data_IF_006470330616
#
_entry.id   IF_006470330616
#
_cell.length_a   1.000
_cell.length_b   1.000
_cell.length_c   1.000
_cell.angle_alpha   90.00
_cell.angle_beta   90.00
_cell.angle_gamma   90.00
#
_symmetry.space_group_name_H-M   'P 1'
#
loop_
_entity.id
_entity.type
_entity.pdbx_description
1 polymer ?
2 polymer ?
3 non-polymer ?
4 non-polymer ?
5 water ?
#
# COMPACT_ATOMS: atom_id res chain seq x y z
N UNK A 8 11.14 8.10 -21.51
CA UNK A 8 10.51 7.25 -20.46
C UNK A 8 10.87 7.72 -19.05
N UNK A 9 9.89 7.66 -18.15
CA UNK A 9 10.05 8.10 -16.77
C UNK A 9 10.30 6.94 -15.82
N UNK A 10 10.95 7.22 -14.71
CA UNK A 10 11.24 6.22 -13.69
C UNK A 10 10.14 6.22 -12.64
N UNK A 11 9.85 5.04 -12.10
CA UNK A 11 8.84 4.88 -11.06
C UNK A 11 9.21 5.70 -9.83
N UNK A 12 8.22 6.35 -9.22
CA UNK A 12 8.47 7.13 -8.01
C UNK A 12 9.06 6.12 -7.01
N UNK A 13 10.18 6.47 -6.37
CA UNK A 13 10.81 5.58 -5.40
C UNK A 13 9.98 5.33 -4.15
N UNK A 14 10.02 4.10 -3.65
CA UNK A 14 9.27 3.73 -2.45
C UNK A 14 9.94 4.23 -1.18
N UNK A 15 9.17 4.32 -0.11
CA UNK A 15 9.66 4.73 1.21
C UNK A 15 8.79 3.96 2.20
N UNK A 16 9.30 3.76 3.42
CA UNK A 16 8.54 3.05 4.44
C UNK A 16 7.20 3.72 4.72
N UNK A 17 6.23 2.90 5.12
CA UNK A 17 4.92 3.43 5.46
C UNK A 17 5.00 4.23 6.74
N UNK A 18 6.06 4.00 7.51
CA UNK A 18 6.26 4.72 8.76
C UNK A 18 5.56 4.12 9.96
N UNK A 19 5.98 4.48 11.19
CA UNK A 19 5.37 3.96 12.41
C UNK A 19 3.90 4.33 12.64
N UNK A 20 3.48 5.50 12.16
CA UNK A 20 2.10 5.94 12.36
C UNK A 20 1.18 5.75 11.15
N UNK A 21 1.52 4.80 10.29
CA UNK A 21 0.76 4.52 9.08
C UNK A 21 -0.76 4.39 9.27
N UNK A 22 -1.23 4.19 10.49
CA UNK A 22 -2.67 4.03 10.72
C UNK A 22 -3.49 5.32 10.51
N UNK A 23 -2.88 6.45 10.83
CA UNK A 23 -3.56 7.73 10.69
C UNK A 23 -4.16 7.90 9.31
N UNK A 24 -3.36 7.65 8.29
CA UNK A 24 -3.85 7.82 6.93
C UNK A 24 -4.59 6.67 6.29
N UNK A 25 -4.30 5.43 6.67
CA UNK A 25 -4.96 4.30 6.05
C UNK A 25 -6.03 3.60 6.88
N UNK A 26 -6.03 3.83 8.19
CA UNK A 26 -7.03 3.23 9.09
C UNK A 26 -7.32 4.21 10.23
N UNK A 27 -7.85 5.39 9.90
CA UNK A 27 -8.17 6.43 10.89
C UNK A 27 -8.89 5.93 12.14
N UNK A 28 -9.87 5.05 11.95
CA UNK A 28 -10.64 4.48 13.04
C UNK A 28 -9.71 3.85 14.10
N UNK A 29 -8.77 3.04 13.65
CA UNK A 29 -7.85 2.37 14.56
C UNK A 29 -6.99 3.37 15.32
N UNK A 30 -6.91 4.60 14.81
CA UNK A 30 -6.13 5.64 15.47
C UNK A 30 -7.07 6.61 16.18
N UNK A 31 -8.33 6.21 16.34
CA UNK A 31 -9.32 7.05 17.02
C UNK A 31 -9.57 8.37 16.30
N UNK A 32 -9.53 8.36 14.96
CA UNK A 32 -9.77 9.57 14.19
C UNK A 32 -11.01 9.40 13.31
N UNK A 33 -12.08 10.10 13.66
CA UNK A 33 -13.30 10.02 12.88
C UNK A 33 -13.39 11.24 11.98
N UNK A 34 -12.98 11.06 10.73
CA UNK A 34 -13.01 12.15 9.77
C UNK A 34 -13.76 11.75 8.50
N UNK A 35 -13.77 10.46 8.20
CA UNK A 35 -14.43 9.94 7.01
C UNK A 35 -15.75 9.30 7.39
N UNK A 36 -16.77 9.46 6.54
CA UNK A 36 -18.06 8.84 6.81
C UNK A 36 -17.92 7.36 6.43
N UNK A 37 -17.38 7.11 5.25
CA UNK A 37 -17.17 5.76 4.78
C UNK A 37 -15.70 5.37 4.97
N UNK A 38 -15.47 4.38 5.82
CA UNK A 38 -14.11 3.91 6.12
C UNK A 38 -13.82 2.56 5.48
N UNK A 39 -12.63 2.43 4.91
CA UNK A 39 -12.22 1.19 4.27
C UNK A 39 -11.79 0.24 5.39
N UNK A 40 -12.15 -1.03 5.29
CA UNK A 40 -11.78 -2.00 6.34
C UNK A 40 -11.41 -3.39 5.85
N UNK A 41 -11.42 -4.35 6.78
CA UNK A 41 -11.05 -5.73 6.53
C UNK A 41 -12.23 -6.67 6.32
N UNK A 42 -13.40 -6.14 5.99
CA UNK A 42 -14.57 -6.98 5.77
C UNK A 42 -14.99 -6.96 4.30
N UNK A 43 -14.63 -7.99 3.55
CA UNK A 43 -14.97 -8.06 2.14
C UNK A 43 -16.30 -8.76 1.86
N UNK A 44 -16.91 -9.35 2.89
CA UNK A 44 -18.16 -10.05 2.68
C UNK A 44 -19.39 -9.16 2.93
N UNK A 45 -20.18 -8.98 1.88
CA UNK A 45 -21.40 -8.18 1.98
C UNK A 45 -22.59 -9.13 2.14
N UNK A 46 -23.76 -8.53 2.33
CA UNK A 46 -24.99 -9.30 2.52
C UNK A 46 -25.23 -10.33 1.42
N UNK A 47 -25.17 -9.88 0.17
CA UNK A 47 -25.41 -10.77 -0.98
C UNK A 47 -24.16 -11.30 -1.66
N UNK A 48 -23.05 -11.37 -0.92
CA UNK A 48 -21.81 -11.86 -1.49
C UNK A 48 -21.88 -13.37 -1.60
N UNK A 49 -21.50 -13.90 -2.76
CA UNK A 49 -21.53 -15.34 -3.00
C UNK A 49 -20.25 -16.04 -2.53
N UNK A 50 -20.37 -17.32 -2.20
CA UNK A 50 -19.23 -18.09 -1.78
C UNK A 50 -19.21 -18.44 -0.31
N UNK A 51 -18.29 -19.32 0.07
CA UNK A 51 -18.19 -19.71 1.47
C UNK A 51 -17.37 -18.71 2.27
N UNK A 52 -17.98 -18.18 3.32
CA UNK A 52 -17.31 -17.24 4.19
C UNK A 52 -16.12 -17.91 4.86
N UNK A 53 -15.03 -17.17 5.00
CA UNK A 53 -13.83 -17.68 5.66
C UNK A 53 -13.17 -16.53 6.40
N UNK A 54 -12.41 -16.87 7.42
CA UNK A 54 -11.71 -15.87 8.20
C UNK A 54 -10.22 -16.12 8.01
N UNK A 55 -9.50 -15.08 7.61
CA UNK A 55 -8.06 -15.20 7.40
C UNK A 55 -7.38 -14.45 8.54
N UNK A 56 -6.58 -15.15 9.33
CA UNK A 56 -5.89 -14.51 10.45
C UNK A 56 -4.47 -15.00 10.61
N UNK A 57 -3.68 -14.23 11.36
CA UNK A 57 -2.29 -14.58 11.59
C UNK A 57 -1.52 -13.46 12.27
N UNK A 58 -0.21 -13.57 12.24
CA UNK A 58 0.69 -12.57 12.81
C UNK A 58 1.88 -12.39 11.89
N UNK A 59 2.63 -11.31 12.10
CA UNK A 59 3.82 -11.02 11.31
C UNK A 59 4.97 -10.97 12.30
N UNK A 60 6.01 -11.76 12.07
CA UNK A 60 7.16 -11.80 12.97
C UNK A 60 8.43 -11.22 12.36
N UNK A 61 9.19 -10.49 13.16
CA UNK A 61 10.45 -9.92 12.68
C UNK A 61 11.56 -10.96 12.81
N UNK A 62 12.80 -10.51 12.63
CA UNK A 62 13.94 -11.41 12.71
C UNK A 62 14.19 -12.03 14.07
N UNK A 63 13.61 -11.46 15.12
CA UNK A 63 13.80 -11.99 16.46
C UNK A 63 12.71 -12.96 16.84
N UNK A 64 11.69 -13.06 15.99
CA UNK A 64 10.58 -13.96 16.27
C UNK A 64 9.50 -13.22 17.04
N UNK A 65 9.57 -11.90 17.02
CA UNK A 65 8.59 -11.07 17.71
C UNK A 65 7.59 -10.48 16.71
N UNK A 66 6.30 -10.47 17.07
CA UNK A 66 5.27 -9.93 16.19
C UNK A 66 5.33 -8.42 16.01
N UNK A 67 5.12 -7.95 14.79
CA UNK A 67 5.10 -6.52 14.52
C UNK A 67 3.73 -6.04 14.99
N UNK A 68 3.71 -5.03 15.85
CA UNK A 68 2.45 -4.51 16.34
C UNK A 68 2.07 -3.21 15.63
N UNK A 69 2.78 -2.90 14.55
CA UNK A 69 2.50 -1.69 13.78
C UNK A 69 2.42 -1.94 12.28
N UNK A 70 2.20 -3.19 11.88
CA UNK A 70 2.14 -3.55 10.48
C UNK A 70 0.75 -3.34 9.89
N UNK A 71 0.70 -3.00 8.60
CA UNK A 71 -0.56 -2.79 7.89
C UNK A 71 -0.64 -3.83 6.78
N UNK A 72 -1.79 -4.48 6.63
CA UNK A 72 -1.96 -5.51 5.61
C UNK A 72 -3.14 -5.26 4.68
N UNK A 73 -2.97 -5.58 3.40
CA UNK A 73 -4.04 -5.46 2.42
C UNK A 73 -4.07 -6.73 1.59
N UNK A 74 -5.25 -7.12 1.11
CA UNK A 74 -5.37 -8.29 0.28
C UNK A 74 -6.17 -7.94 -0.97
N UNK A 75 -5.93 -8.71 -2.03
CA UNK A 75 -6.59 -8.55 -3.32
C UNK A 75 -6.88 -9.97 -3.79
N UNK A 76 -8.15 -10.25 -4.08
CA UNK A 76 -8.55 -11.59 -4.52
C UNK A 76 -9.73 -11.59 -5.48
N UNK A 77 -9.95 -12.73 -6.13
CA UNK A 77 -11.04 -12.87 -7.08
C UNK A 77 -12.28 -13.33 -6.32
N UNK A 78 -13.44 -13.31 -6.97
CA UNK A 78 -14.66 -13.75 -6.29
C UNK A 78 -14.70 -15.27 -6.21
N UNK A 79 -15.88 -15.81 -5.91
CA UNK A 79 -16.01 -17.25 -5.77
C UNK A 79 -15.85 -18.01 -7.09
N UNK A 80 -16.06 -17.33 -8.22
CA UNK A 80 -15.92 -17.98 -9.50
C UNK A 80 -14.58 -17.68 -10.17
N UNK A 81 -13.67 -17.09 -9.40
CA UNK A 81 -12.36 -16.77 -9.95
C UNK A 81 -12.34 -15.61 -10.92
N UNK A 82 -13.20 -14.62 -10.69
CA UNK A 82 -13.26 -13.44 -11.55
C UNK A 82 -12.92 -12.24 -10.66
N UNK A 83 -12.06 -11.35 -11.15
CA UNK A 83 -11.70 -10.17 -10.37
C UNK A 83 -12.62 -8.98 -10.61
N UNK A 84 -13.08 -8.33 -9.53
CA UNK A 84 -13.95 -7.17 -9.69
C UNK A 84 -13.07 -6.01 -10.17
N UNK A 85 -12.56 -6.15 -11.40
CA UNK A 85 -11.67 -5.16 -12.00
C UNK A 85 -11.89 -5.07 -13.50
N UNK A 86 -11.87 -3.85 -14.04
CA UNK A 86 -12.05 -3.67 -15.48
C UNK A 86 -10.93 -4.34 -16.25
N UNK A 87 -9.82 -4.62 -15.56
CA UNK A 87 -8.68 -5.24 -16.22
C UNK A 87 -8.88 -6.74 -16.39
N UNK A 88 -9.92 -7.29 -15.75
CA UNK A 88 -10.17 -8.73 -15.89
C UNK A 88 -10.73 -8.97 -17.29
N UNK A 89 -10.05 -9.82 -18.05
CA UNK A 89 -10.48 -10.08 -19.43
C UNK A 89 -11.13 -11.44 -19.62
N UNK A 90 -11.65 -12.04 -18.55
CA UNK A 90 -12.26 -13.35 -18.67
C UNK A 90 -13.59 -13.35 -19.42
N UNK A 91 -14.21 -12.20 -19.57
CA UNK A 91 -15.47 -12.14 -20.27
C UNK A 91 -16.63 -12.66 -19.43
N UNK A 92 -16.34 -13.06 -18.20
CA UNK A 92 -17.38 -13.55 -17.30
C UNK A 92 -17.89 -12.40 -16.42
N UNK A 93 -19.09 -12.56 -15.89
CA UNK A 93 -19.65 -11.54 -15.02
C UNK A 93 -19.18 -11.85 -13.60
N UNK A 94 -18.72 -10.81 -12.90
CA UNK A 94 -18.22 -10.95 -11.54
C UNK A 94 -19.35 -10.76 -10.51
N UNK A 95 -19.10 -11.22 -9.28
CA UNK A 95 -20.05 -11.06 -8.19
C UNK A 95 -20.22 -9.54 -7.99
N UNK A 96 -21.41 -8.99 -8.27
CA UNK A 96 -21.66 -7.56 -8.12
C UNK A 96 -21.58 -7.02 -6.70
N UNK A 97 -21.51 -7.93 -5.73
CA UNK A 97 -21.43 -7.51 -4.33
C UNK A 97 -20.10 -7.95 -3.71
N UNK A 98 -19.00 -7.60 -4.37
CA UNK A 98 -17.67 -7.98 -3.90
C UNK A 98 -16.60 -7.00 -4.41
N UNK A 99 -15.95 -6.30 -3.49
CA UNK A 99 -14.90 -5.34 -3.85
C UNK A 99 -13.61 -6.08 -4.18
N UNK A 100 -13.39 -7.21 -3.50
CA UNK A 100 -12.21 -8.01 -3.73
C UNK A 100 -10.95 -7.54 -3.03
N UNK A 101 -11.07 -6.43 -2.32
CA UNK A 101 -9.94 -5.83 -1.61
C UNK A 101 -10.33 -5.50 -0.17
N UNK A 102 -9.33 -5.45 0.71
CA UNK A 102 -9.57 -5.14 2.10
C UNK A 102 -8.27 -4.70 2.75
N UNK A 103 -8.37 -4.03 3.89
CA UNK A 103 -7.20 -3.54 4.61
C UNK A 103 -7.41 -3.71 6.10
N UNK A 104 -6.33 -4.03 6.81
CA UNK A 104 -6.41 -4.19 8.25
C UNK A 104 -5.05 -3.94 8.89
N UNK A 105 -5.05 -3.77 10.21
CA UNK A 105 -3.80 -3.54 10.91
C UNK A 105 -3.65 -4.53 12.03
N UNK A 106 -2.42 -4.85 12.40
CA UNK A 106 -2.19 -5.80 13.48
C UNK A 106 -2.68 -5.12 14.76
N UNK A 107 -3.05 -5.92 15.75
CA UNK A 107 -3.51 -5.36 17.01
C UNK A 107 -2.30 -4.83 17.77
N UNK A 108 -2.42 -3.60 18.30
CA UNK A 108 -1.33 -2.96 19.04
C UNK A 108 -0.82 -3.79 20.20
N UNK A 109 -1.68 -4.62 20.78
CA UNK A 109 -1.27 -5.42 21.91
C UNK A 109 -0.77 -6.81 21.58
N UNK A 110 -1.64 -7.62 20.97
CA UNK A 110 -1.30 -9.00 20.62
C UNK A 110 -0.54 -9.17 19.31
N UNK A 111 -0.87 -8.37 18.31
CA UNK A 111 -0.19 -8.49 17.03
C UNK A 111 -1.00 -9.23 15.98
N UNK A 112 -2.11 -9.84 16.38
CA UNK A 112 -2.96 -10.55 15.43
C UNK A 112 -3.70 -9.64 14.47
N UNK A 113 -3.86 -10.12 13.24
CA UNK A 113 -4.61 -9.41 12.22
C UNK A 113 -5.59 -10.43 11.65
N UNK A 114 -6.60 -9.95 10.93
CA UNK A 114 -7.58 -10.84 10.33
C UNK A 114 -8.46 -10.14 9.31
N UNK A 115 -9.05 -10.94 8.43
CA UNK A 115 -9.96 -10.47 7.41
C UNK A 115 -11.15 -11.42 7.37
N UNK A 116 -12.31 -10.86 7.04
CA UNK A 116 -13.52 -11.65 6.87
C UNK A 116 -13.71 -11.57 5.38
N UNK A 117 -13.56 -12.70 4.70
CA UNK A 117 -13.71 -12.71 3.25
C UNK A 117 -14.32 -14.01 2.74
N UNK A 118 -14.15 -14.25 1.45
CA UNK A 118 -14.67 -15.43 0.79
C UNK A 118 -13.51 -16.23 0.19
N UNK A 119 -13.63 -17.55 0.14
CA UNK A 119 -12.55 -18.35 -0.44
C UNK A 119 -12.68 -18.17 -1.95
N UNK A 120 -11.63 -17.61 -2.59
CA UNK A 120 -11.61 -17.34 -4.03
C UNK A 120 -11.61 -18.59 -4.91
N UNK A 121 -12.21 -18.44 -6.08
CA UNK A 121 -12.24 -19.55 -7.03
C UNK A 121 -10.96 -19.51 -7.84
N UNK A 122 -10.69 -20.59 -8.59
CA UNK A 122 -9.49 -20.68 -9.40
C UNK A 122 -9.45 -19.60 -10.48
N UNK A 123 -8.26 -19.05 -10.71
CA UNK A 123 -8.07 -18.00 -11.72
C UNK A 123 -7.15 -18.53 -12.83
N UNK A 124 -7.44 -18.16 -14.09
CA UNK A 124 -6.63 -18.60 -15.23
C UNK A 124 -5.17 -18.17 -15.10
N UNK A 125 -4.26 -19.05 -15.49
CA UNK A 125 -2.86 -18.73 -15.43
C UNK A 125 -2.39 -18.32 -16.81
N UNK A 126 -1.08 -18.17 -16.99
CA UNK A 126 -0.55 -17.80 -18.30
C UNK A 126 -0.55 -19.03 -19.20
N UNK A 127 -0.61 -18.81 -20.50
CA UNK A 127 -0.60 -19.89 -21.48
C UNK A 127 -1.60 -21.01 -21.19
N UNK A 128 -2.87 -20.65 -21.03
CA UNK A 128 -3.91 -21.64 -20.79
C UNK A 128 -3.79 -22.52 -19.55
N UNK A 129 -3.06 -22.07 -18.54
CA UNK A 129 -2.92 -22.85 -17.31
C UNK A 129 -3.96 -22.37 -16.31
N UNK A 130 -4.06 -23.05 -15.18
CA UNK A 130 -5.01 -22.68 -14.15
C UNK A 130 -4.29 -22.50 -12.82
N UNK A 131 -4.48 -21.35 -12.19
CA UNK A 131 -3.84 -21.11 -10.91
C UNK A 131 -4.70 -21.68 -9.79
N UNK A 132 -4.04 -22.19 -8.76
CA UNK A 132 -4.76 -22.71 -7.61
C UNK A 132 -5.37 -21.49 -6.92
N UNK A 133 -6.45 -21.67 -6.14
CA UNK A 133 -7.08 -20.55 -5.44
C UNK A 133 -6.06 -19.86 -4.54
N UNK A 134 -6.03 -18.54 -4.58
CA UNK A 134 -5.07 -17.78 -3.78
C UNK A 134 -5.51 -16.35 -3.54
N UNK A 135 -4.91 -15.74 -2.52
CA UNK A 135 -5.19 -14.36 -2.17
C UNK A 135 -3.86 -13.60 -2.22
N UNK A 136 -3.81 -12.51 -2.96
CA UNK A 136 -2.59 -11.72 -3.01
C UNK A 136 -2.56 -10.84 -1.76
N UNK A 137 -1.41 -10.81 -1.10
CA UNK A 137 -1.29 -10.04 0.12
C UNK A 137 -0.02 -9.20 0.13
N UNK A 138 -0.11 -8.00 0.70
CA UNK A 138 1.03 -7.11 0.79
C UNK A 138 1.08 -6.51 2.19
N UNK A 139 2.30 -6.31 2.70
CA UNK A 139 2.47 -5.75 4.03
C UNK A 139 3.33 -4.49 4.00
N UNK A 140 2.94 -3.50 4.81
CA UNK A 140 3.67 -2.25 4.93
C UNK A 140 3.92 -2.03 6.42
N UNK A 141 4.99 -1.32 6.75
CA UNK A 141 5.32 -1.03 8.13
C UNK A 141 6.65 -0.32 8.30
N UNK A 142 6.84 0.23 9.48
CA UNK A 142 8.08 0.89 9.85
C UNK A 142 9.15 -0.17 9.61
N UNK A 143 10.30 0.24 9.07
CA UNK A 143 11.37 -0.71 8.82
C UNK A 143 11.30 -1.42 7.49
N UNK A 144 10.14 -1.36 6.84
CA UNK A 144 9.95 -2.00 5.54
C UNK A 144 9.96 -0.89 4.49
N UNK A 145 11.02 -0.85 3.69
CA UNK A 145 11.18 0.19 2.69
C UNK A 145 10.26 0.08 1.48
N UNK A 146 9.89 -1.15 1.13
CA UNK A 146 9.00 -1.39 0.00
C UNK A 146 7.97 -2.44 0.41
N UNK A 147 6.72 -2.21 0.08
CA UNK A 147 5.70 -3.19 0.44
C UNK A 147 6.13 -4.57 0.00
N UNK A 148 5.97 -5.55 0.88
CA UNK A 148 6.34 -6.93 0.56
C UNK A 148 5.13 -7.69 0.03
N UNK A 149 5.30 -8.30 -1.14
CA UNK A 149 4.25 -9.06 -1.80
C UNK A 149 4.38 -10.56 -1.52
N UNK A 150 3.26 -11.21 -1.25
CA UNK A 150 3.27 -12.64 -1.04
C UNK A 150 1.91 -13.16 -1.44
N UNK A 151 1.73 -14.48 -1.40
CA UNK A 151 0.45 -15.09 -1.73
C UNK A 151 0.04 -16.06 -0.64
N UNK A 152 -1.27 -16.22 -0.48
CA UNK A 152 -1.82 -17.14 0.51
C UNK A 152 -2.56 -18.25 -0.24
N UNK A 153 -2.11 -19.48 -0.08
CA UNK A 153 -2.78 -20.62 -0.69
C UNK A 153 -3.44 -21.39 0.44
N UNK A 154 -4.34 -22.32 0.10
CA UNK A 154 -5.04 -23.09 1.12
C UNK A 154 -4.62 -24.56 1.13
N UNK A 155 -4.40 -25.10 2.33
CA UNK A 155 -3.96 -26.48 2.47
C UNK A 155 -5.00 -27.54 2.06
N UNK A 156 -6.26 -27.15 1.99
CA UNK A 156 -7.30 -28.08 1.57
C UNK A 156 -7.41 -28.13 0.04
N UNK A 157 -6.49 -27.46 -0.64
CA UNK A 157 -6.45 -27.44 -2.11
C UNK A 157 -5.12 -28.06 -2.56
N UNK A 158 -4.73 -29.14 -1.88
CA UNK A 158 -3.47 -29.82 -2.17
C UNK A 158 -3.28 -30.16 -3.65
N UNK A 159 -4.30 -30.72 -4.28
CA UNK A 159 -4.21 -31.10 -5.68
C UNK A 159 -4.01 -29.90 -6.61
N UNK A 160 -4.71 -28.81 -6.33
CA UNK A 160 -4.57 -27.62 -7.16
C UNK A 160 -3.21 -26.97 -6.93
N UNK A 161 -2.78 -26.92 -5.67
CA UNK A 161 -1.49 -26.31 -5.34
C UNK A 161 -0.32 -27.01 -6.02
N UNK A 162 -0.39 -28.34 -6.12
CA UNK A 162 0.67 -29.11 -6.75
C UNK A 162 0.86 -28.72 -8.22
N UNK A 163 -0.21 -28.28 -8.87
CA UNK A 163 -0.16 -27.91 -10.28
C UNK A 163 -0.08 -26.41 -10.49
N UNK A 164 -0.02 -25.64 -9.40
CA UNK A 164 0.04 -24.19 -9.52
C UNK A 164 1.33 -23.69 -10.15
N UNK A 165 1.23 -22.88 -11.21
CA UNK A 165 2.38 -22.32 -11.92
C UNK A 165 3.32 -21.50 -11.03
N UNK A 166 2.77 -20.54 -10.28
CA UNK A 166 3.60 -19.72 -9.41
C UNK A 166 4.32 -20.53 -8.33
N UNK A 167 3.61 -21.42 -7.64
CA UNK A 167 4.26 -22.24 -6.62
C UNK A 167 5.37 -23.09 -7.22
N UNK A 168 5.15 -23.61 -8.42
CA UNK A 168 6.16 -24.45 -9.08
C UNK A 168 7.31 -23.64 -9.67
N UNK A 169 7.21 -22.32 -9.66
CA UNK A 169 8.28 -21.48 -10.20
C UNK A 169 9.29 -21.18 -9.08
N UNK A 170 9.04 -21.73 -7.90
CA UNK A 170 9.93 -21.57 -6.76
C UNK A 170 10.77 -22.84 -6.77
N UNK A 171 12.03 -22.75 -7.20
CA UNK A 171 12.88 -23.94 -7.27
C UNK A 171 13.22 -24.61 -5.94
N UNK A 172 13.13 -23.86 -4.84
CA UNK A 172 13.41 -24.42 -3.53
C UNK A 172 12.10 -24.96 -2.97
N UNK A 173 11.77 -26.19 -3.35
CA UNK A 173 10.53 -26.84 -2.92
C UNK A 173 10.16 -26.66 -1.45
N UNK A 174 11.17 -26.62 -0.59
CA UNK A 174 10.97 -26.46 0.84
C UNK A 174 10.26 -25.16 1.23
N UNK A 175 10.50 -24.10 0.47
CA UNK A 175 9.91 -22.81 0.76
C UNK A 175 8.45 -22.68 0.34
N UNK A 176 8.00 -23.54 -0.57
CA UNK A 176 6.62 -23.48 -1.03
C UNK A 176 5.58 -23.59 0.09
N UNK A 177 5.87 -24.40 1.10
CA UNK A 177 4.94 -24.58 2.21
C UNK A 177 4.69 -23.30 3.00
N UNK A 178 5.63 -22.35 2.95
CA UNK A 178 5.44 -21.11 3.69
C UNK A 178 4.28 -20.28 3.14
N UNK A 179 3.79 -20.65 1.95
CA UNK A 179 2.68 -19.91 1.34
C UNK A 179 1.31 -20.59 1.52
N UNK A 180 1.29 -21.71 2.22
CA UNK A 180 0.05 -22.44 2.45
C UNK A 180 -0.55 -22.24 3.84
N UNK A 181 -1.74 -21.64 3.90
CA UNK A 181 -2.40 -21.41 5.18
C UNK A 181 -3.08 -22.71 5.66
N UNK A 182 -3.22 -22.86 6.97
CA UNK A 182 -3.84 -24.06 7.54
C UNK A 182 -5.30 -23.84 7.91
N UNK A 183 -6.16 -24.75 7.47
CA UNK A 183 -7.58 -24.69 7.72
C UNK A 183 -7.88 -25.10 9.17
N UNK A 184 -8.87 -24.45 9.76
CA UNK A 184 -9.30 -24.75 11.13
C UNK A 184 -10.80 -24.46 11.18
N UNK A 185 -11.43 -24.79 12.29
CA UNK A 185 -12.87 -24.57 12.42
C UNK A 185 -13.30 -24.26 13.87
N UNK A 186 -13.22 -22.98 14.26
CA UNK A 186 -13.60 -22.56 15.60
C UNK A 186 -14.88 -23.21 16.10
N UNK A 187 -15.97 -22.96 15.38
CA UNK A 187 -17.26 -23.54 15.73
C UNK A 187 -17.87 -24.09 14.45
N UNK A 188 -18.51 -23.22 13.68
CA UNK A 188 -19.10 -23.61 12.41
C UNK A 188 -18.46 -22.76 11.34
N UNK A 189 -17.47 -21.99 11.75
CA UNK A 189 -16.76 -21.09 10.84
C UNK A 189 -15.41 -21.65 10.42
N UNK A 190 -15.04 -21.38 9.16
CA UNK A 190 -13.77 -21.83 8.62
C UNK A 190 -12.73 -20.72 8.81
N UNK A 191 -11.57 -21.09 9.36
CA UNK A 191 -10.51 -20.14 9.60
C UNK A 191 -9.20 -20.64 9.05
N UNK A 192 -8.52 -19.81 8.27
CA UNK A 192 -7.22 -20.18 7.74
C UNK A 192 -6.16 -19.38 8.48
N UNK A 193 -5.23 -20.09 9.10
CA UNK A 193 -4.16 -19.45 9.86
C UNK A 193 -2.96 -19.25 8.94
N UNK A 194 -2.50 -18.01 8.83
CA UNK A 194 -1.36 -17.71 7.98
C UNK A 194 -0.39 -16.78 8.66
N UNK A 195 0.70 -17.34 9.18
CA UNK A 195 1.69 -16.50 9.82
C UNK A 195 2.80 -16.15 8.84
N UNK A 196 3.25 -14.91 8.93
CA UNK A 196 4.29 -14.41 8.04
C UNK A 196 5.58 -14.19 8.80
N UNK A 197 6.66 -14.75 8.29
CA UNK A 197 7.97 -14.59 8.93
C UNK A 197 8.85 -13.84 7.95
N UNK A 198 9.12 -12.59 8.27
CA UNK A 198 9.93 -11.75 7.40
C UNK A 198 11.39 -12.16 7.33
N UNK A 199 11.94 -12.67 8.42
CA UNK A 199 13.35 -13.01 8.44
C UNK A 199 13.63 -14.30 9.21
N UNK A 200 14.75 -14.95 8.91
CA UNK A 200 15.12 -16.16 9.62
C UNK A 200 14.66 -17.49 9.06
N UNK A 201 14.52 -18.47 9.94
CA UNK A 201 14.06 -19.78 9.52
C UNK A 201 12.60 -19.75 9.11
N UNK A 202 12.25 -20.59 8.14
CA UNK A 202 10.88 -20.64 7.64
C UNK A 202 10.44 -19.27 7.17
N UNK A 203 11.41 -18.49 6.69
CA UNK A 203 11.12 -17.16 6.19
C UNK A 203 10.11 -17.26 5.05
N UNK A 204 9.05 -16.48 5.14
CA UNK A 204 8.00 -16.48 4.11
C UNK A 204 8.53 -16.04 2.76
N UNK A 205 8.04 -16.66 1.69
CA UNK A 205 8.47 -16.29 0.35
C UNK A 205 7.82 -14.95 -0.02
N UNK A 206 8.60 -14.04 -0.60
CA UNK A 206 8.09 -12.74 -1.02
C UNK A 206 8.37 -12.61 -2.50
N UNK A 207 7.43 -12.03 -3.22
CA UNK A 207 7.58 -11.88 -4.67
C UNK A 207 7.81 -10.46 -5.15
N UNK A 208 8.37 -10.38 -6.35
CA UNK A 208 8.56 -9.11 -7.00
C UNK A 208 7.59 -9.33 -8.16
N UNK A 209 6.42 -8.71 -8.08
CA UNK A 209 5.40 -8.91 -9.10
C UNK A 209 5.41 -7.95 -10.27
N UNK B 4 -6.39 -1.81 -28.55
CA UNK B 4 -5.16 -2.10 -27.77
C UNK B 4 -5.35 -3.27 -26.80
N UNK B 5 -4.50 -4.28 -26.92
CA UNK B 5 -4.55 -5.44 -26.04
C UNK B 5 -3.36 -5.33 -25.10
N UNK B 6 -3.62 -5.14 -23.81
CA UNK B 6 -2.53 -4.97 -22.86
C UNK B 6 -1.87 -6.25 -22.37
N UNK B 7 -0.55 -6.15 -22.16
CA UNK B 7 0.21 -7.26 -21.66
C UNK B 7 0.52 -7.04 -20.19
N UNK B 8 1.74 -7.33 -19.77
CA UNK B 8 2.12 -7.16 -18.36
C UNK B 8 2.76 -5.81 -18.05
N UNK B 9 2.82 -5.48 -16.77
CA UNK B 9 3.47 -4.24 -16.37
C UNK B 9 4.96 -4.42 -16.56
N UNK B 10 5.64 -3.34 -16.94
CA UNK B 10 7.08 -3.42 -17.13
C UNK B 10 7.68 -3.81 -15.78
N UNK B 11 8.81 -4.50 -15.84
CA UNK B 11 9.54 -4.94 -14.67
C UNK B 11 9.90 -3.77 -13.75
N UNK B 12 9.71 -3.94 -12.45
CA UNK B 12 10.10 -2.87 -11.53
C UNK B 12 11.62 -2.78 -11.54
N UNK B 13 12.16 -1.57 -11.63
CA UNK B 13 13.62 -1.42 -11.65
C UNK B 13 14.10 -1.29 -10.22
N UNK B 14 14.61 -2.39 -9.69
CA UNK B 14 15.09 -2.44 -8.32
C UNK B 14 16.17 -1.42 -7.99
N UNK B 15 16.87 -0.92 -9.00
CA UNK B 15 17.93 0.05 -8.74
C UNK B 15 17.38 1.47 -8.55
N UNK B 16 16.10 1.66 -8.86
CA UNK B 16 15.50 2.97 -8.67
C UNK B 16 14.76 3.03 -7.33
N UNK B 17 14.90 1.98 -6.54
CA UNK B 17 14.25 1.90 -5.23
C UNK B 17 15.25 1.56 -4.14
N UNK B 18 14.89 1.84 -2.88
CA UNK B 18 15.79 1.54 -1.78
C UNK B 18 15.85 0.01 -1.63
N UNK B 19 16.96 -0.52 -1.12
CA UNK B 19 17.05 -1.97 -0.95
C UNK B 19 16.21 -2.30 0.29
N UNK B 20 15.95 -3.58 0.54
CA UNK B 20 15.17 -3.96 1.71
C UNK B 20 16.02 -3.80 2.97
N UNK B 21 17.29 -4.20 2.87
CA UNK B 21 18.20 -4.12 4.01
C UNK B 21 19.04 -2.84 3.96
N UNK B 22 18.82 -1.94 4.91
CA UNK B 22 19.57 -0.69 4.97
C UNK B 22 19.96 -0.40 6.42
N UNK B 23 21.15 -0.85 6.82
CA UNK B 23 21.67 -0.66 8.18
C UNK B 23 21.56 0.77 8.72
N UNK B 24 21.65 1.76 7.85
CA UNK B 24 21.54 3.14 8.29
C UNK B 24 20.16 3.44 8.86
N UNK B 25 19.18 2.66 8.42
CA UNK B 25 17.81 2.77 8.89
C UNK B 25 17.66 1.54 9.77
N UNK B 26 17.93 1.73 11.05
CA UNK B 26 17.93 0.66 12.04
C UNK B 26 16.81 -0.36 12.07
N UNK B 27 15.57 0.07 12.14
CA UNK B 27 14.45 -0.87 12.19
C UNK B 27 14.36 -1.79 10.98
N UNK B 28 15.09 -1.48 9.91
CA UNK B 28 15.04 -2.33 8.71
C UNK B 28 15.92 -3.58 8.87
N UNK B 29 16.81 -3.55 9.85
CA UNK B 29 17.70 -4.69 10.08
C UNK B 29 16.97 -5.99 10.42
N UNK B 30 15.89 -5.90 11.18
CA UNK B 30 15.13 -7.09 11.57
C UNK B 30 13.85 -7.29 10.76
N UNK B 31 13.50 -6.31 9.94
CA UNK B 31 12.29 -6.41 9.15
C UNK B 31 12.53 -6.49 7.66
N UNK B 32 13.66 -7.09 7.30
CA UNK B 32 14.02 -7.26 5.90
C UNK B 32 14.34 -8.72 5.64
N UNK B 33 13.77 -9.31 4.59
CA UNK B 33 14.03 -10.71 4.26
C UNK B 33 15.50 -10.95 3.97
N UNK B 34 16.01 -12.13 4.32
CA UNK B 34 17.40 -12.41 4.05
C UNK B 34 17.45 -13.04 2.65
N UNK B 35 16.34 -13.64 2.23
CA UNK B 35 16.26 -14.25 0.90
C UNK B 35 15.90 -13.19 -0.15
N UNK B 36 16.36 -13.40 -1.38
CA UNK B 36 16.05 -12.47 -2.45
C UNK B 36 14.59 -12.64 -2.85
N UNK B 37 13.99 -11.60 -3.40
CA UNK B 37 12.61 -11.68 -3.84
C UNK B 37 12.55 -12.60 -5.05
N UNK B 38 11.49 -13.40 -5.13
CA UNK B 38 11.30 -14.30 -6.25
C UNK B 38 10.48 -13.57 -7.32
N UNK B 39 11.09 -13.34 -8.48
CA UNK B 39 10.40 -12.65 -9.57
C UNK B 39 9.50 -13.61 -10.31
N UNK B 40 8.27 -13.18 -10.59
CA UNK B 40 7.34 -14.04 -11.31
C UNK B 40 6.77 -13.34 -12.53
N UNK B 41 6.29 -14.13 -13.48
CA UNK B 41 5.68 -13.61 -14.69
C UNK B 41 4.26 -13.25 -14.25
N UNK B 42 3.76 -12.11 -14.69
CA UNK B 42 2.44 -11.67 -14.27
C UNK B 42 1.27 -12.46 -14.85
N UNK B 43 0.19 -12.46 -14.07
CA UNK B 43 -1.06 -13.12 -14.41
C UNK B 43 -2.16 -12.11 -14.15
N UNK B 44 -3.41 -12.53 -14.27
CA UNK B 44 -4.53 -11.64 -14.02
C UNK B 44 -4.50 -11.07 -12.61
N UNK B 45 -3.97 -11.83 -11.66
CA UNK B 45 -3.90 -11.38 -10.28
C UNK B 45 -3.07 -10.10 -10.13
N UNK B 46 -1.95 -10.04 -10.84
CA UNK B 46 -1.07 -8.89 -10.76
C UNK B 46 -1.47 -7.68 -11.61
N UNK B 47 -2.23 -7.91 -12.67
CA UNK B 47 -2.61 -6.80 -13.54
C UNK B 47 -3.96 -6.17 -13.22
N UNK B 48 -4.67 -6.73 -12.24
CA UNK B 48 -5.98 -6.20 -11.85
C UNK B 48 -5.91 -5.48 -10.50
N UNK B 49 -6.94 -4.69 -10.21
CA UNK B 49 -7.00 -3.96 -8.96
C UNK B 49 -8.42 -3.50 -8.72
N UNK B 50 -8.77 -3.19 -7.46
CA UNK B 50 -10.12 -2.72 -7.09
C UNK B 50 -10.47 -1.34 -7.63
N UNK B 51 -11.77 -1.04 -7.63
CA UNK B 51 -12.28 0.24 -8.10
C UNK B 51 -13.01 0.89 -6.94
N UNK B 52 -12.75 2.16 -6.67
CA UNK B 52 -13.42 2.87 -5.59
C UNK B 52 -14.33 3.96 -6.17
N UNK B 53 -15.63 3.86 -5.90
CA UNK B 53 -16.58 4.83 -6.43
C UNK B 53 -16.48 6.17 -5.71
N UNK B 54 -16.62 7.25 -6.47
CA UNK B 54 -16.54 8.58 -5.92
C UNK B 54 -17.66 8.88 -4.93
N UNK B 55 -18.78 8.15 -5.06
CA UNK B 55 -19.94 8.34 -4.18
C UNK B 55 -19.62 8.20 -2.70
N UNK B 56 -18.58 7.44 -2.39
CA UNK B 56 -18.19 7.19 -1.01
C UNK B 56 -17.36 8.31 -0.38
N UNK B 57 -16.86 9.22 -1.19
CA UNK B 57 -16.03 10.31 -0.69
C UNK B 57 -16.80 11.54 -0.21
N UNK B 58 -16.47 11.98 0.99
CA UNK B 58 -17.11 13.17 1.53
C UNK B 58 -16.57 14.38 0.81
N UNK B 59 -17.25 15.54 0.88
CA UNK B 59 -16.83 16.79 0.24
C UNK B 59 -15.54 17.40 0.77
N UNK B 60 -15.18 17.09 2.01
CA UNK B 60 -13.96 17.63 2.61
C UNK B 60 -12.84 16.60 2.75
N UNK B 61 -13.00 15.44 2.12
CA UNK B 61 -11.98 14.40 2.21
C UNK B 61 -10.60 14.83 1.74
N UNK B 62 -10.52 15.79 0.81
CA UNK B 62 -9.23 16.25 0.32
C UNK B 62 -8.83 17.60 0.89
N UNK B 63 -9.53 18.02 1.94
CA UNK B 63 -9.24 19.30 2.58
C UNK B 63 -8.86 19.08 4.04
N UNK B 64 -7.57 18.89 4.30
CA UNK B 64 -7.09 18.64 5.65
C UNK B 64 -7.19 19.86 6.57
N UNK B 65 -7.41 21.03 6.01
CA UNK B 65 -7.54 22.22 6.83
C UNK B 65 -8.92 22.24 7.52
N UNK B 66 -9.94 21.75 6.80
CA UNK B 66 -11.29 21.76 7.33
C UNK B 66 -11.95 20.43 7.70
N UNK B 67 -11.45 19.30 7.21
CA UNK B 67 -12.13 18.04 7.53
C UNK B 67 -12.08 17.58 8.98
N UNK B 68 -11.38 18.32 9.83
CA UNK B 68 -11.31 17.93 11.23
C UNK B 68 -11.47 19.16 12.13
N UNK B 69 -11.66 20.32 11.51
CA UNK B 69 -11.81 21.55 12.27
C UNK B 69 -13.09 21.52 13.11
N UNK B 70 -12.95 21.80 14.40
CA UNK B 70 -14.09 21.80 15.32
C UNK B 70 -14.46 23.22 15.76
N UNK B 71 -13.66 23.80 16.67
CA UNK B 71 -13.90 25.14 17.18
C UNK B 71 -13.31 26.23 16.29
N UNK B 72 -12.28 25.89 15.54
CA UNK B 72 -11.64 26.86 14.67
C UNK B 72 -10.75 26.21 13.62
N UNK B 73 -9.85 27.01 13.05
CA UNK B 73 -8.94 26.52 12.04
C UNK B 73 -7.64 25.98 12.64
N UNK B 74 -6.99 25.05 11.93
CA UNK B 74 -5.74 24.47 12.43
C UNK B 74 -4.67 25.57 12.42
N UNK B 75 -3.69 25.46 13.30
CA UNK B 75 -2.61 26.43 13.35
C UNK B 75 -1.51 25.93 12.39
N UNK B 76 -0.99 26.81 11.56
CA UNK B 76 0.05 26.39 10.63
C UNK B 76 0.00 27.06 9.28
N UNK B 77 0.92 26.65 8.41
CA UNK B 77 1.05 27.18 7.06
C UNK B 77 0.07 26.58 6.06
N UNK B 78 -0.86 27.40 5.60
CA UNK B 78 -1.85 26.97 4.62
C UNK B 78 -1.14 26.71 3.30
N UNK B 79 -1.21 25.47 2.81
CA UNK B 79 -0.58 25.13 1.53
C UNK B 79 -1.45 24.19 0.72
N UNK B 80 -1.43 24.38 -0.59
CA UNK B 80 -2.17 23.54 -1.52
C UNK B 80 -1.11 22.69 -2.21
N UNK B 81 -1.40 21.42 -2.40
CA UNK B 81 -0.50 20.52 -3.08
C UNK B 81 -1.28 19.89 -4.23
N UNK B 82 -0.69 19.90 -5.42
CA UNK B 82 -1.34 19.32 -6.58
C UNK B 82 -0.31 18.76 -7.53
N UNK B 83 -0.75 17.96 -8.50
CA UNK B 83 0.18 17.39 -9.45
C UNK B 83 -0.50 16.34 -10.32
N UNK B 84 0.30 15.59 -11.07
CA UNK B 84 -0.24 14.55 -11.93
C UNK B 84 0.34 13.19 -11.63
N UNK B 85 -0.49 12.17 -11.84
CA UNK B 85 -0.08 10.79 -11.63
C UNK B 85 -0.05 10.19 -13.04
N UNK B 86 1.10 9.71 -13.46
CA UNK B 86 1.25 9.12 -14.78
C UNK B 86 1.92 7.76 -14.62
N UNK B 87 1.95 6.97 -15.68
CA UNK B 87 2.63 5.68 -15.63
C UNK B 87 3.98 5.95 -16.30
N UNK B 88 4.92 5.02 -16.18
CA UNK B 88 6.25 5.24 -16.73
C UNK B 88 6.29 5.60 -18.20
N UNK B 89 5.23 5.27 -18.93
CA UNK B 89 5.19 5.58 -20.35
C UNK B 89 4.50 6.92 -20.63
N UNK B 90 4.29 7.69 -19.57
CA UNK B 90 3.66 8.99 -19.72
C UNK B 90 2.14 9.02 -19.79
N UNK B 91 1.49 7.86 -19.72
CA UNK B 91 0.03 7.83 -19.79
C UNK B 91 -0.55 8.24 -18.43
N UNK B 92 -1.59 9.09 -18.43
CA UNK B 92 -2.22 9.53 -17.18
C UNK B 92 -2.88 8.34 -16.47
N UNK B 93 -2.92 8.40 -15.14
CA UNK B 93 -3.55 7.35 -14.34
C UNK B 93 -4.88 7.91 -13.83
N UNK B 94 -5.97 7.42 -14.40
CA UNK B 94 -7.30 7.88 -14.07
C UNK B 94 -7.99 7.16 -12.92
N UNK B 95 -8.72 7.92 -12.13
CA UNK B 95 -9.48 7.39 -10.99
C UNK B 95 -8.68 6.53 -10.02
N UNK B 96 -7.45 6.95 -9.77
CA UNK B 96 -6.60 6.22 -8.83
C UNK B 96 -6.89 6.77 -7.44
N UNK B 97 -6.86 5.89 -6.45
CA UNK B 97 -7.10 6.28 -5.07
C UNK B 97 -5.81 6.80 -4.45
N UNK B 98 -5.82 8.07 -4.07
CA UNK B 98 -4.65 8.67 -3.44
C UNK B 98 -5.00 9.02 -2.00
N UNK B 99 -4.28 8.40 -1.06
CA UNK B 99 -4.49 8.66 0.35
C UNK B 99 -3.24 9.28 0.94
N UNK B 100 -3.41 10.31 1.76
CA UNK B 100 -2.28 10.99 2.36
C UNK B 100 -2.49 11.20 3.86
N UNK B 101 -1.39 11.27 4.59
CA UNK B 101 -1.46 11.51 6.03
C UNK B 101 -0.17 12.21 6.45
N UNK B 102 -0.21 12.89 7.59
CA UNK B 102 0.95 13.66 8.01
C UNK B 102 0.80 14.10 9.47
N UNK B 103 1.88 14.70 9.99
CA UNK B 103 1.90 15.24 11.34
C UNK B 103 1.37 16.67 11.22
N UNK B 104 1.16 17.35 12.35
CA UNK B 104 0.66 18.73 12.30
C UNK B 104 1.81 19.74 12.21
N UNK B 105 1.51 21.01 12.38
CA UNK B 105 2.53 22.06 12.30
C UNK B 105 3.64 21.95 13.35
N UNK B 106 3.36 21.25 14.43
CA UNK B 106 4.35 21.06 15.51
C UNK B 106 5.24 19.86 15.22
N UNK B 107 4.84 19.05 14.25
CA UNK B 107 5.60 17.84 13.93
C UNK B 107 5.04 16.73 14.81
N UNK B 108 3.80 16.89 15.23
CA UNK B 108 3.13 15.94 16.09
C UNK B 108 2.04 15.19 15.31
N UNK B 109 2.10 13.86 15.37
CA UNK B 109 1.12 12.99 14.71
C UNK B 109 -0.03 12.72 15.68
N UNK B 110 -1.24 12.66 15.15
CA UNK B 110 -2.40 12.37 15.97
C UNK B 110 -2.48 10.85 16.02
N UNK B 111 -1.53 10.24 16.72
CA UNK B 111 -1.43 8.79 16.83
C UNK B 111 -1.08 8.41 18.27
N UNK B 112 -1.80 7.43 18.84
CA UNK B 112 -1.55 7.00 20.21
C UNK B 112 -0.08 6.74 20.59
N UNK B 113 0.71 6.18 19.67
CA UNK B 113 2.12 5.90 19.95
C UNK B 113 3.06 7.09 19.80
N UNK B 114 2.53 8.29 19.63
CA UNK B 114 3.39 9.46 19.47
C UNK B 114 3.39 10.31 20.74
N UNK B 115 4.51 10.32 21.45
CA UNK B 115 4.60 11.11 22.68
C UNK B 115 5.52 12.31 22.57
N UNK B 116 5.82 12.73 21.33
CA UNK B 116 6.68 13.89 21.14
C UNK B 116 6.06 15.10 21.82
N UNK B 117 6.89 15.92 22.45
CA UNK B 117 6.42 17.09 23.16
C UNK B 117 5.80 18.16 22.25
N UNK B 118 5.93 17.98 20.94
CA UNK B 118 5.35 18.95 20.01
C UNK B 118 3.85 19.00 20.32
N UNK B 119 3.26 20.19 20.29
CA UNK B 119 1.85 20.36 20.64
C UNK B 119 0.80 19.88 19.63
N UNK B 120 -0.21 19.20 20.17
CA UNK B 120 -1.34 18.70 19.40
C UNK B 120 -2.21 19.88 18.99
N UNK B 121 -2.90 19.75 17.86
CA UNK B 121 -3.77 20.80 17.36
C UNK B 121 -5.18 20.19 17.38
N UNK B 122 -6.06 20.65 18.27
CA UNK B 122 -7.42 20.11 18.34
C UNK B 122 -8.23 20.25 17.06
N UNK B 123 -7.77 21.10 16.15
CA UNK B 123 -8.49 21.31 14.90
C UNK B 123 -7.85 20.68 13.68
N UNK B 124 -6.89 19.78 13.90
CA UNK B 124 -6.22 19.13 12.80
C UNK B 124 -6.16 17.61 12.97
N UNK B 125 -6.58 16.90 11.92
CA UNK B 125 -6.59 15.44 11.95
C UNK B 125 -5.34 14.84 11.33
N UNK B 126 -4.98 15.29 10.13
CA UNK B 126 -3.80 14.77 9.48
C UNK B 126 -3.98 13.72 8.40
N UNK B 127 -5.21 13.51 7.93
CA UNK B 127 -5.41 12.53 6.87
C UNK B 127 -6.46 12.99 5.85
N UNK B 128 -6.24 12.59 4.60
CA UNK B 128 -7.14 12.94 3.52
C UNK B 128 -7.05 11.92 2.42
N UNK B 129 -7.87 12.06 1.39
CA UNK B 129 -7.86 11.12 0.27
C UNK B 129 -8.59 11.75 -0.89
N UNK B 130 -8.41 11.16 -2.08
CA UNK B 130 -9.06 11.68 -3.27
C UNK B 130 -8.79 10.74 -4.44
N UNK B 131 -9.54 10.94 -5.53
CA UNK B 131 -9.36 10.15 -6.73
C UNK B 131 -8.82 11.08 -7.81
N UNK B 132 -7.89 10.59 -8.62
CA UNK B 132 -7.34 11.41 -9.70
C UNK B 132 -8.41 11.53 -10.78
N UNK B 133 -8.41 12.64 -11.51
CA UNK B 133 -9.39 12.82 -12.58
C UNK B 133 -8.92 12.12 -13.85
N UNK B 134 -9.58 12.40 -14.97
CA UNK B 134 -9.25 11.77 -16.24
C UNK B 134 -7.87 12.16 -16.78
N UNK B 135 -7.31 13.25 -16.28
CA UNK B 135 -5.98 13.67 -16.73
C UNK B 135 -4.91 13.22 -15.73
N UNK B 136 -5.34 12.48 -14.72
CA UNK B 136 -4.40 12.01 -13.71
C UNK B 136 -4.08 13.11 -12.70
N UNK B 137 -4.86 14.18 -12.72
CA UNK B 137 -4.66 15.32 -11.83
C UNK B 137 -5.25 15.10 -10.44
N UNK B 138 -4.58 15.64 -9.42
CA UNK B 138 -5.06 15.52 -8.04
C UNK B 138 -4.73 16.82 -7.32
N UNK B 139 -5.50 17.11 -6.27
CA UNK B 139 -5.29 18.33 -5.50
C UNK B 139 -5.93 18.25 -4.12
N UNK B 140 -5.16 18.59 -3.10
CA UNK B 140 -5.70 18.62 -1.74
C UNK B 140 -5.10 19.82 -1.03
N UNK B 141 -5.66 20.15 0.13
CA UNK B 141 -5.20 21.29 0.91
C UNK B 141 -4.81 20.81 2.30
N UNK B 142 -3.79 21.42 2.89
CA UNK B 142 -3.37 21.00 4.21
C UNK B 142 -2.55 22.07 4.91
N UNK B 143 -1.98 21.67 6.04
CA UNK B 143 -1.10 22.51 6.86
C UNK B 143 0.28 21.91 6.64
N UNK B 144 1.29 22.74 6.38
CA UNK B 144 2.62 22.21 6.17
C UNK B 144 3.13 21.57 7.46
N UNK B 145 3.46 20.28 7.41
CA UNK B 145 3.95 19.55 8.59
C UNK B 145 5.32 20.00 9.06
N UNK B 146 5.55 19.93 10.37
CA UNK B 146 6.84 20.31 10.92
C UNK B 146 7.72 19.06 10.97
N UNK B 147 9.05 19.21 10.99
CA UNK B 147 9.95 18.06 11.05
C UNK B 147 9.62 17.20 12.27
N UNK B 148 9.96 15.92 12.21
CA UNK B 148 9.67 15.00 13.31
C UNK B 148 10.92 14.36 13.91
N UNK B 149 11.19 14.63 15.20
CA UNK B 149 12.36 14.05 15.87
C UNK B 149 12.05 12.59 16.18
N UNK B 150 12.99 11.70 15.87
CA UNK B 150 12.76 10.29 16.13
C UNK B 150 14.02 9.57 16.57
N UNK B 151 13.86 8.34 17.03
CA UNK B 151 14.98 7.57 17.53
C UNK B 151 15.55 6.49 16.61
N UNK B 152 16.49 6.88 15.75
CA UNK B 152 17.21 5.96 14.86
C UNK B 152 18.52 6.10 15.62
N UNK B 153 19.21 7.21 15.40
CA UNK B 153 20.38 7.56 16.19
C UNK B 153 19.63 8.49 17.14
N UNK B 154 20.14 8.73 18.33
CA UNK B 154 19.40 9.53 19.30
C UNK B 154 18.86 10.90 18.85
N UNK B 155 19.62 11.63 18.02
CA UNK B 155 19.18 12.96 17.58
C UNK B 155 18.76 12.96 16.11
N UNK B 156 17.94 12.00 15.71
CA UNK B 156 17.51 11.93 14.31
C UNK B 156 16.29 12.81 14.08
N UNK B 157 16.20 13.43 12.91
CA UNK B 157 15.05 14.26 12.57
C UNK B 157 14.57 14.05 11.14
N UNK B 158 13.31 13.69 10.98
CA UNK B 158 12.75 13.51 9.65
C UNK B 158 12.48 14.89 9.10
N UNK B 159 12.78 15.12 7.82
CA UNK B 159 12.48 16.46 7.33
C UNK B 159 10.94 16.52 7.26
N UNK B 160 10.37 17.71 7.08
CA UNK B 160 8.92 17.81 6.97
C UNK B 160 8.50 16.87 5.85
N UNK B 161 7.44 16.09 6.04
CA UNK B 161 7.03 15.17 5.00
C UNK B 161 5.58 14.76 5.07
N UNK B 162 5.04 14.41 3.91
CA UNK B 162 3.67 13.94 3.82
C UNK B 162 3.72 12.54 3.22
N UNK B 163 3.06 11.61 3.91
CA UNK B 163 2.99 10.22 3.50
C UNK B 163 1.89 10.10 2.45
N UNK B 164 2.09 9.27 1.43
CA UNK B 164 1.07 9.08 0.43
C UNK B 164 1.03 7.63 -0.03
N UNK B 165 -0.14 7.21 -0.49
CA UNK B 165 -0.39 5.84 -0.94
C UNK B 165 -1.26 5.84 -2.19
N UNK B 166 -0.96 4.96 -3.14
CA UNK B 166 -1.77 4.86 -4.34
C UNK B 166 -2.17 3.45 -4.71
N UNK B 167 -3.44 3.32 -5.08
CA UNK B 167 -4.01 2.06 -5.55
C UNK B 167 -4.61 2.49 -6.88
N UNK B 168 -4.10 1.94 -7.97
CA UNK B 168 -4.55 2.33 -9.30
C UNK B 168 -5.21 1.22 -10.12
N UNK B 169 -4.68 0.99 -11.33
CA UNK B 169 -5.25 -0.01 -12.23
C UNK B 169 -4.73 -1.44 -12.02
N UNK B 170 -3.47 -1.58 -11.63
CA UNK B 170 -2.90 -2.90 -11.43
C UNK B 170 -2.31 -3.05 -10.04
N UNK B 171 -2.47 -4.24 -9.47
CA UNK B 171 -1.96 -4.52 -8.14
C UNK B 171 -0.45 -4.30 -8.14
N UNK B 172 0.17 -4.59 -9.29
CA UNK B 172 1.61 -4.42 -9.44
C UNK B 172 2.06 -2.96 -9.26
N UNK B 173 1.12 -2.02 -9.39
CA UNK B 173 1.43 -0.60 -9.24
C UNK B 173 1.31 -0.14 -7.78
N UNK B 174 0.78 -0.99 -6.90
CA UNK B 174 0.62 -0.62 -5.50
C UNK B 174 1.88 0.07 -5.00
N UNK B 175 1.74 1.29 -4.47
CA UNK B 175 2.88 2.05 -3.99
C UNK B 175 2.58 2.97 -2.82
N UNK B 176 3.52 3.02 -1.88
CA UNK B 176 3.42 3.88 -0.71
C UNK B 176 4.77 4.57 -0.59
N UNK B 177 4.74 5.88 -0.38
CA UNK B 177 5.99 6.62 -0.27
C UNK B 177 5.79 7.91 0.54
N UNK B 178 6.73 8.84 0.38
CA UNK B 178 6.71 10.10 1.10
C UNK B 178 7.28 11.19 0.22
N UNK B 179 6.76 12.41 0.33
CA UNK B 179 7.33 13.51 -0.44
C UNK B 179 7.74 14.63 0.51
N UNK B 180 8.76 15.38 0.13
CA UNK B 180 9.29 16.45 0.96
C UNK B 180 9.13 17.81 0.27
N UNK B 181 9.48 18.89 0.97
CA UNK B 181 9.34 20.24 0.42
C UNK B 181 10.66 20.89 0.04
N UNK B 182 10.71 21.43 -1.17
CA UNK B 182 11.90 22.08 -1.70
C UNK B 182 12.54 23.02 -0.69
N UNK B 183 13.87 22.92 -0.55
CA UNK B 183 14.59 23.78 0.37
C UNK B 183 14.85 23.24 1.78
N UNK B 184 14.07 22.27 2.24
CA UNK B 184 14.23 21.73 3.59
C UNK B 184 15.64 21.15 3.74
N UNK B 185 16.42 21.74 4.65
CA UNK B 185 17.80 21.28 4.88
C UNK B 185 17.93 19.89 5.46
N UNK B 186 16.91 19.41 6.17
CA UNK B 186 16.97 18.07 6.77
C UNK B 186 16.99 16.97 5.71
N UNK B 187 16.61 17.33 4.48
CA UNK B 187 16.59 16.38 3.39
C UNK B 187 17.94 15.73 3.14
N UNK B 188 19.01 16.53 3.24
CA UNK B 188 20.36 16.00 3.00
C UNK B 188 20.96 15.13 4.10
N UNK B 189 20.28 15.01 5.24
CA UNK B 189 20.83 14.20 6.31
C UNK B 189 19.93 13.07 6.81
N UNK B 190 18.79 12.89 6.16
CA UNK B 190 17.84 11.85 6.57
C UNK B 190 18.23 10.44 6.12
N UNK B 191 18.37 9.51 7.09
CA UNK B 191 18.73 8.11 6.80
C UNK B 191 17.69 7.38 5.94
N UNK B 192 16.42 7.73 6.12
CA UNK B 192 15.37 7.08 5.34
C UNK B 192 15.44 7.49 3.87
N UNK B 193 15.62 8.78 3.61
CA UNK B 193 15.72 9.25 2.24
C UNK B 193 17.01 8.72 1.60
N UNK B 194 18.04 8.48 2.43
CA UNK B 194 19.30 7.98 1.90
C UNK B 194 19.29 6.49 1.54
N UNK B 195 18.22 5.78 1.89
CA UNK B 195 18.14 4.37 1.52
C UNK B 195 17.97 4.27 0.00
N UNK B 196 17.56 5.38 -0.61
CA UNK B 196 17.37 5.44 -2.06
C UNK B 196 18.76 5.62 -2.67
N UNK B 197 19.19 4.68 -3.53
CA UNK B 197 20.48 4.67 -4.19
C UNK B 197 20.94 5.89 -4.99
N UNK B 198 20.10 6.41 -5.88
CA UNK B 198 20.51 7.55 -6.69
C UNK B 198 19.97 8.90 -6.27
N UNK B 199 20.74 9.92 -6.57
CA UNK B 199 20.37 11.29 -6.26
C UNK B 199 19.18 11.76 -7.08
N UNK B 200 19.11 11.35 -8.35
CA UNK B 200 17.99 11.76 -9.19
C UNK B 200 16.66 11.22 -8.63
N UNK B 201 16.69 10.01 -8.11
CA UNK B 201 15.49 9.42 -7.52
C UNK B 201 15.09 10.11 -6.22
N UNK B 202 16.08 10.53 -5.43
CA UNK B 202 15.78 11.22 -4.19
C UNK B 202 15.05 12.52 -4.51
N UNK B 203 15.51 13.22 -5.55
CA UNK B 203 14.88 14.46 -5.96
C UNK B 203 13.49 14.23 -6.54
N UNK B 204 13.19 13.00 -6.93
CA UNK B 204 11.86 12.69 -7.47
C UNK B 204 10.82 12.71 -6.34
N UNK B 205 11.27 12.81 -5.10
CA UNK B 205 10.38 12.86 -3.95
C UNK B 205 10.23 14.27 -3.36
N UNK B 206 10.74 15.27 -4.07
CA UNK B 206 10.66 16.64 -3.57
C UNK B 206 9.59 17.49 -4.26
N UNK B 207 8.63 17.95 -3.48
CA UNK B 207 7.56 18.81 -4.01
C UNK B 207 8.17 20.19 -4.28
N UNK B 208 7.91 20.71 -5.47
CA UNK B 208 8.42 22.01 -5.87
C UNK B 208 7.50 23.19 -5.61
N UNK B 209 8.07 24.30 -5.17
CA UNK B 209 7.28 25.49 -4.92
C UNK B 209 6.72 25.95 -6.27
N UNK B 210 5.43 26.21 -6.31
CA UNK B 210 4.74 26.62 -7.53
C UNK B 210 4.14 28.01 -7.29
N UNK B 211 5.02 29.02 -7.27
CA UNK B 211 4.65 30.40 -6.97
C UNK B 211 3.49 31.03 -7.75
N UNK B 212 3.36 30.72 -9.03
CA UNK B 212 2.28 31.29 -9.82
C UNK B 212 0.92 30.78 -9.38
N UNK B 213 0.89 29.64 -8.71
CA UNK B 213 -0.37 29.08 -8.25
C UNK B 213 -0.67 29.35 -6.77
N UNK B 214 0.06 30.29 -6.18
CA UNK B 214 -0.19 30.69 -4.80
C UNK B 214 -1.50 31.47 -4.88
N UNK B 215 -2.29 31.46 -3.81
CA UNK B 215 -3.53 32.20 -3.79
C UNK B 215 -3.29 33.36 -2.83
N UNK B 216 -3.28 34.57 -3.37
CA UNK B 216 -3.00 35.75 -2.57
C UNK B 216 -3.72 35.81 -1.23
N UNK B 217 -2.99 36.28 -0.22
CA UNK B 217 -3.50 36.40 1.15
C UNK B 217 -4.24 35.16 1.59
N UNK B 218 -3.78 33.99 1.15
CA UNK B 218 -4.46 32.77 1.51
C UNK B 218 -3.57 31.55 1.65
N UNK B 219 -3.11 30.98 0.54
CA UNK B 219 -2.29 29.79 0.59
C UNK B 219 -1.15 29.73 -0.41
N UNK B 220 -0.11 28.97 -0.06
CA UNK B 220 1.03 28.77 -0.94
C UNK B 220 0.71 27.48 -1.71
N UNK B 221 1.53 27.15 -2.70
CA UNK B 221 1.26 25.95 -3.48
C UNK B 221 2.52 25.19 -3.89
N UNK B 222 2.45 23.87 -3.79
CA UNK B 222 3.56 23.00 -4.19
C UNK B 222 3.09 22.04 -5.27
N UNK B 223 3.95 21.79 -6.24
CA UNK B 223 3.67 20.89 -7.35
C UNK B 223 4.40 19.57 -7.12
N UNK B 224 3.68 18.46 -7.23
CA UNK B 224 4.31 17.15 -7.04
C UNK B 224 3.70 16.07 -7.93
N UNK B 225 4.47 15.57 -8.88
CA UNK B 225 3.99 14.53 -9.79
C UNK B 225 4.44 13.13 -9.36
N UNK B 226 3.62 12.14 -9.64
CA UNK B 226 3.90 10.76 -9.27
C UNK B 226 3.92 9.85 -10.48
N UNK B 227 4.91 8.97 -10.57
CA UNK B 227 5.03 8.04 -11.69
C UNK B 227 4.87 6.60 -11.21
N UNK B 228 3.96 5.87 -11.83
CA UNK B 228 3.73 4.48 -11.48
C UNK B 228 4.22 3.57 -12.60
N UNK B 229 4.26 2.27 -12.34
CA UNK B 229 4.69 1.32 -13.36
C UNK B 229 3.63 1.29 -14.46
N UNK B 230 4.04 1.01 -15.69
CA UNK B 230 3.09 0.98 -16.79
C UNK B 230 3.04 -0.34 -17.53
N UNK B 231 1.93 -0.58 -18.22
CA UNK B 231 1.75 -1.82 -18.98
C UNK B 231 2.23 -1.68 -20.40
N UNK B 232 2.76 -2.79 -20.93
CA UNK B 232 3.20 -2.81 -22.31
C UNK B 232 2.00 -3.31 -23.09
N UNK B 233 1.88 -2.91 -24.34
CA UNK B 233 0.79 -3.37 -25.18
C UNK B 233 1.28 -4.61 -25.89
N UNK B 234 0.36 -5.49 -26.29
CA UNK B 234 0.73 -6.72 -26.99
C UNK B 234 0.27 -6.67 -28.44
N UNK B 235 1.14 -7.10 -29.35
CA UNK B 235 0.81 -7.11 -30.77
C UNK B 235 0.97 -8.49 -31.40
N UNK B 236 1.50 -9.44 -30.63
CA UNK B 236 1.66 -10.79 -31.13
C UNK B 236 1.02 -11.77 -30.15
N UNK B 237 1.69 -12.86 -29.78
CA UNK B 237 1.06 -13.78 -28.83
C UNK B 237 0.67 -13.05 -27.56
N UNK B 238 -0.45 -13.45 -26.97
CA UNK B 238 -0.93 -12.87 -25.72
C UNK B 238 -1.03 -14.03 -24.74
N UNK B 239 0.05 -14.26 -24.00
CA UNK B 239 0.10 -15.36 -23.05
C UNK B 239 -0.37 -15.06 -21.65
N UNK B 240 -0.78 -13.82 -21.41
CA UNK B 240 -1.25 -13.43 -20.08
C UNK B 240 -2.32 -14.41 -19.63
N UNK B 241 -3.06 -14.96 -20.60
CA UNK B 241 -4.11 -15.94 -20.33
C UNK B 241 -3.92 -17.18 -21.18
X LIG C 1 6.14 10.14 9.06
X LIG D 1 7.58 9.00 8.66
X LIG D 1 8.12 8.22 8.02
X LIG E 1 7.13 10.50 10.66
X LIG E 1 8.07 10.44 11.31
X LIG F 1 5.36 8.72 10.28
X LIG F 1 4.96 7.69 10.60
#
# INVERSE_FOLDING_TARGET
>A
MNGWNFQELKETPSQTGGPYVHIGLLPKQANIEVFEHNLDNNLVQDNTQGQRIRLEGQVFDGLGLPLRDVLIEIWQADTNGVYPSQADTQGKQVDPNFLGWGRTGADFGTGFWSFNTIKPGAVPGRKGSTQAPHISLIIFARGINIGLHTRVYFDDEAEANAKDPVLNSIEWATRRQTLVAKREERDGEVVYRFDIRIQGENETVFFDI
>B
MSQIIWGAYAQRNTEDHPPAYAPGYKTSVLRSPKNALISIAETLSEVTAPHFSADKFGPKDNDLILNYAKDGLPIGERVIVHGYVRDQFGRPVKNALVEVWQANASGRYRHPNDQYIGAMDPNFGGCGRMLTDDNGYYVFRTIKPGPYPWRNRINEWRPAHIHFSLIADGWAQRLISQFYFEGDTLIDSCPILKTIPSEQQRRALIALEDKSNFIEADSRCYRFDITLRGRRATYFENDLT
>C hetero
1 FE FE
>D hetero
1 CYN C N
>E hetero
1 CYN C N
>F hetero
1 CYN C N
#
